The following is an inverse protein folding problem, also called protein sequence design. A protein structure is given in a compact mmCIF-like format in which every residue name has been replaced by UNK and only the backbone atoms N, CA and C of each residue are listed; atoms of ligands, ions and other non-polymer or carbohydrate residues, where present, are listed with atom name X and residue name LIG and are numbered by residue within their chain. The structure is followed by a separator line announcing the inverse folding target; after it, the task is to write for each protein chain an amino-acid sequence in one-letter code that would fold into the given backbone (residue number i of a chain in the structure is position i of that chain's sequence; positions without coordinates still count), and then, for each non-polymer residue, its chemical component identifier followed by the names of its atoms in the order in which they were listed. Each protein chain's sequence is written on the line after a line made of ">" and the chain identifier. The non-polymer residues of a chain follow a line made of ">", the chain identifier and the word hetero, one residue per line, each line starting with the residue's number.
data_IF_114019013783
#
_entry.id   IF_114019013783
#
_cell.length_a   1.000
_cell.length_b   1.000
_cell.length_c   1.000
_cell.angle_alpha   90.00
_cell.angle_beta   90.00
_cell.angle_gamma   90.00
#
_symmetry.space_group_name_H-M   'P 1'
#
loop_
_entity.id
_entity.type
_entity.pdbx_description
1 polymer ?
#
# COMPACT_ATOMS: atom_id res chain seq x y z
N UNK A 1 -14.09 -17.13 -19.95
CA UNK A 1 -13.58 -15.78 -19.36
C UNK A 1 -13.86 -16.56 -17.90
N UNK A 2 -12.45 -16.80 -17.55
CA UNK A 2 -12.18 -17.43 -15.82
C UNK A 2 -12.45 -16.33 -14.62
N UNK A 3 -14.00 -16.73 -13.96
CA UNK A 3 -14.05 -15.68 -13.44
C UNK A 3 -13.14 -16.14 -12.33
N UNK A 4 -12.40 -14.76 -11.87
CA UNK A 4 -11.37 -14.73 -10.56
C UNK A 4 -12.39 -15.35 -9.70
N UNK A 5 -11.97 -15.89 -9.16
CA UNK A 5 -12.83 -17.03 -7.48
C UNK A 5 -11.73 -16.31 -6.67
N UNK A 6 -12.73 -15.46 -6.08
CA UNK A 6 -11.98 -14.70 -4.36
C UNK A 6 -12.43 -15.21 -3.23
N UNK A 7 -11.64 -15.33 -2.90
CA UNK A 7 -11.85 -16.28 -0.92
C UNK A 7 -11.63 -15.05 -0.23
N UNK A 8 -12.47 -15.37 0.53
CA UNK A 8 -12.99 -14.35 2.20
C UNK A 8 -12.44 -14.83 3.37
N UNK A 9 -11.39 -14.64 4.47
CA UNK A 9 -11.12 -15.18 5.75
C UNK A 9 -12.41 -15.14 6.42
N UNK A 10 -12.71 -16.79 6.85
CA UNK A 10 -13.74 -15.98 8.30
C UNK A 10 -13.20 -16.98 9.46
N UNK A 11 -13.37 -16.45 10.18
CA UNK A 11 -13.39 -17.59 12.15
C UNK A 11 -14.10 -17.69 12.76
N UNK A 12 -14.42 -19.32 12.87
CA UNK A 12 -15.64 -20.05 13.06
C UNK A 12 -14.96 -20.61 14.04
N UNK A 13 -14.96 -21.16 15.77
CA UNK A 13 -14.61 -21.85 16.75
C UNK A 13 -13.10 -21.50 17.09
N UNK A 14 -12.67 -20.06 16.95
CA UNK A 14 -11.74 -19.94 17.22
C UNK A 14 -10.70 -20.11 15.87
N UNK A 15 -10.90 -20.62 15.03
CA UNK A 15 -10.09 -21.00 13.41
C UNK A 15 -10.53 -20.11 12.57
N UNK A 16 -9.88 -20.15 11.24
CA UNK A 16 -9.86 -19.43 10.16
C UNK A 16 -9.81 -20.51 9.01
N UNK A 17 -10.80 -20.16 8.24
CA UNK A 17 -11.29 -20.88 7.01
C UNK A 17 -11.60 -19.62 5.86
N UNK A 18 -11.94 -20.14 4.71
CA UNK A 18 -12.42 -19.48 3.62
C UNK A 18 -13.47 -20.06 3.19
N UNK A 19 -14.56 -18.30 2.71
CA UNK A 19 -15.46 -18.47 1.91
C UNK A 19 -15.60 -18.27 0.47
N UNK A 20 -16.32 -18.15 -0.57
CA UNK A 20 -16.19 -17.27 -2.00
C UNK A 20 -17.57 -16.26 -1.67
N UNK A 21 -17.78 -15.84 -2.66
CA UNK A 21 -18.49 -14.61 -3.10
C UNK A 21 -20.06 -15.02 -2.35
N UNK A 22 -20.22 -16.19 -2.64
CA UNK A 22 -21.79 -16.82 -2.43
C UNK A 22 -21.86 -17.15 -0.61
N UNK A 23 -20.55 -16.90 0.11
CA UNK A 23 -21.11 -17.23 1.50
C UNK A 23 -20.32 -18.69 1.75
N UNK A 24 -20.02 -20.10 1.01
CA UNK A 24 -20.06 -21.31 1.09
C UNK A 24 -18.67 -20.89 0.90
N UNK A 25 -18.30 -22.07 2.11
CA UNK A 25 -16.86 -22.67 2.68
C UNK A 25 -16.35 -22.86 1.75
N UNK A 26 -14.99 -22.58 1.36
CA UNK A 26 -14.32 -23.17 0.10
C UNK A 26 -12.54 -23.74 1.20
N UNK A 27 -12.88 -23.51 1.81
CA UNK A 27 -11.12 -23.75 2.84
C UNK A 27 -12.04 -23.81 4.58
N UNK A 28 -12.04 -25.32 5.08
CA UNK A 28 -12.79 -25.07 6.35
C UNK A 28 -11.98 -24.88 7.11
N UNK A 29 -12.55 -23.67 8.47
CA UNK A 29 -11.81 -23.40 9.22
C UNK A 29 -10.93 -23.77 10.41
N UNK A 30 -9.85 -24.32 10.04
CA UNK A 30 -8.35 -24.88 10.41
C UNK A 30 -6.90 -24.08 11.26
N UNK A 31 -7.23 -23.07 10.40
CA UNK A 31 -6.06 -22.13 11.06
C UNK A 31 -5.89 -21.41 12.20
N UNK A 32 -4.77 -21.18 12.93
CA UNK A 32 -4.91 -19.93 14.38
C UNK A 32 -4.98 -18.59 13.38
N UNK A 33 -4.38 -18.69 12.17
CA UNK A 33 -4.64 -17.01 11.67
C UNK A 33 -4.78 -17.48 9.96
N UNK A 34 -5.13 -15.96 9.24
CA UNK A 34 -5.64 -16.02 8.09
C UNK A 34 -5.46 -14.67 7.58
N UNK A 35 -5.04 -14.63 6.52
CA UNK A 35 -5.22 -12.97 5.55
C UNK A 35 -6.43 -12.88 4.28
N UNK A 36 -6.11 -11.97 3.79
CA UNK A 36 -6.96 -12.16 2.31
C UNK A 36 -6.00 -12.62 1.20
N UNK A 37 -6.68 -13.55 0.73
CA UNK A 37 -5.53 -13.85 -1.06
C UNK A 37 -5.01 -12.73 -1.64
N UNK A 38 -4.08 -12.74 -1.49
CA UNK A 38 -3.48 -11.69 -2.50
C UNK A 38 -3.05 -12.48 -3.55
N UNK A 39 -3.64 -12.46 -4.90
CA UNK A 39 -3.41 -13.02 -6.39
C UNK A 39 -4.04 -14.46 -5.41
N UNK A 40 -2.87 -15.22 -5.91
CA UNK A 40 -3.73 -16.84 -5.95
C UNK A 40 -2.83 -17.61 -4.33
N UNK A 41 -2.67 -16.48 -3.44
CA UNK A 41 -1.81 -16.97 -2.48
C UNK A 41 -2.41 -16.09 -1.00
N UNK A 42 -2.81 -16.67 0.03
CA UNK A 42 -2.94 -16.53 1.66
C UNK A 42 -1.58 -16.89 2.38
N UNK A 43 -1.36 -15.63 3.29
CA UNK A 43 -0.66 -15.64 4.12
C UNK A 43 -1.57 -17.10 5.23
N UNK A 44 -1.00 -17.63 6.23
CA UNK A 44 -1.74 -18.38 6.86
C UNK A 44 -1.03 -18.63 8.33
N UNK A 45 -1.80 -19.11 9.23
CA UNK A 45 -0.88 -19.28 10.81
C UNK A 45 -1.33 -21.02 11.75
N UNK A 46 -0.16 -21.76 11.93
CA UNK A 46 -0.45 -22.60 12.32
C UNK A 46 0.52 -22.63 13.41
N UNK A 47 0.23 -23.01 14.61
CA UNK A 47 1.00 -23.29 16.03
C UNK A 47 1.86 -22.30 16.30
N UNK A 48 1.72 -20.75 15.65
CA UNK A 48 3.02 -19.83 15.93
C UNK A 48 3.28 -19.66 15.13
N UNK A 49 3.68 -20.45 13.75
CA UNK A 49 4.49 -20.62 12.81
C UNK A 49 3.71 -19.84 11.45
N UNK A 50 4.65 -19.41 10.75
CA UNK A 50 3.47 -19.06 9.37
C UNK A 50 3.92 -19.53 7.63
N UNK A 51 3.16 -19.30 7.19
CA UNK A 51 3.02 -20.15 5.76
C UNK A 51 2.20 -19.59 4.57
N UNK A 52 2.35 -20.57 3.39
CA UNK A 52 1.17 -20.39 2.36
C UNK A 52 0.35 -21.02 1.26
N UNK A 53 -0.92 -20.97 1.70
CA UNK A 53 -1.74 -22.02 1.26
C UNK A 53 -2.02 -20.98 -0.13
N UNK A 54 -2.84 -22.44 -1.37
CA UNK A 54 -3.53 -21.82 -2.39
C UNK A 54 -5.02 -21.27 -1.84
N UNK A 55 -5.65 -21.58 -3.25
CA UNK A 55 -7.16 -21.55 -3.43
C UNK A 55 -7.65 -22.53 -3.19
N UNK A 56 -7.21 -23.33 -2.96
CA UNK A 56 -7.45 -25.04 -3.09
C UNK A 56 -7.44 -25.43 -1.45
N UNK A 57 -6.52 -24.87 -0.28
CA UNK A 57 -6.12 -24.87 0.77
C UNK A 57 -4.99 -25.65 0.84
N UNK A 58 -4.33 -25.89 -0.09
CA UNK A 58 -3.31 -26.97 0.14
C UNK A 58 -1.87 -25.87 0.29
N UNK A 59 -0.66 -26.33 1.34
CA UNK A 59 0.33 -25.82 1.97
C UNK A 59 1.07 -25.46 0.60
N UNK A 60 1.65 -24.24 -0.17
CA UNK A 60 2.26 -23.94 -1.20
C UNK A 60 3.78 -23.92 0.00
N UNK A 61 3.84 -23.04 0.88
CA UNK A 61 5.05 -22.86 1.62
C UNK A 61 4.57 -23.35 3.32
N UNK A 62 5.38 -24.06 3.58
CA UNK A 62 4.96 -24.46 5.25
C UNK A 62 4.76 -23.53 6.23
N UNK A 63 4.04 -23.91 7.10
CA UNK A 63 3.90 -22.83 8.18
C UNK A 63 5.27 -23.51 9.39
N UNK A 64 6.35 -22.85 9.17
CA UNK A 64 7.67 -23.22 9.78
C UNK A 64 8.65 -21.79 9.91
N UNK A 65 7.59 -20.32 9.56
CA UNK A 65 8.48 -19.49 9.40
C UNK A 65 7.45 -18.69 11.01
N UNK A 66 8.74 -17.77 11.41
CA UNK A 66 8.56 -16.85 12.94
C UNK A 66 7.80 -15.79 12.08
N UNK A 67 7.49 -15.12 10.86
CA UNK A 67 6.79 -14.50 9.91
C UNK A 67 7.20 -14.50 8.34
N UNK A 68 5.96 -13.86 7.66
CA UNK A 68 6.25 -14.14 6.56
C UNK A 68 5.07 -13.10 5.82
N UNK A 69 5.89 -12.98 4.48
CA UNK A 69 5.44 -11.37 3.78
C UNK A 69 4.82 -11.80 2.55
N UNK A 70 4.34 -10.56 2.27
CA UNK A 70 3.32 -10.87 0.77
C UNK A 70 4.57 -10.84 -0.31
N UNK A 71 4.20 -12.08 -1.11
CA UNK A 71 5.19 -11.81 -2.45
C UNK A 71 5.24 -10.87 -3.39
N UNK A 72 6.44 -10.28 -3.61
CA UNK A 72 6.88 -9.31 -4.88
C UNK A 72 8.03 -10.09 -5.54
N UNK A 73 8.11 -9.76 -6.75
CA UNK A 73 8.25 -10.41 -8.34
C UNK A 73 8.71 -11.79 -7.80
N UNK A 74 7.60 -12.64 -7.76
CA UNK A 74 7.70 -13.73 -7.51
C UNK A 74 8.75 -14.80 -6.12
N UNK A 75 9.23 -14.11 -5.04
CA UNK A 75 9.93 -14.03 -4.04
C UNK A 75 9.00 -13.20 -2.48
N UNK A 76 8.76 -14.38 -1.56
CA UNK A 76 8.23 -13.48 -0.19
C UNK A 76 9.57 -13.41 0.63
N UNK A 77 9.59 -12.67 1.38
CA UNK A 77 10.51 -12.46 2.67
C UNK A 77 9.60 -13.41 3.57
N UNK A 78 10.47 -14.20 4.72
CA UNK A 78 10.34 -14.55 5.40
C UNK A 78 11.51 -14.82 6.56
N UNK A 79 10.76 -15.10 7.62
CA UNK A 79 11.64 -14.71 8.87
C UNK A 79 11.83 -15.87 9.70
N UNK A 80 13.07 -16.39 10.22
CA UNK A 80 13.93 -17.69 10.81
C UNK A 80 14.78 -17.03 11.98
N UNK A 81 14.76 -17.69 13.21
CA UNK A 81 15.69 -17.55 13.82
C UNK A 81 16.08 -15.84 14.09
N UNK A 82 15.00 -15.04 13.84
CA UNK A 82 15.00 -13.39 13.52
C UNK A 82 16.25 -13.25 12.78
N UNK A 83 15.96 -14.07 11.36
CA UNK A 83 16.85 -13.69 10.14
C UNK A 83 15.88 -13.55 9.25
N UNK A 84 16.39 -12.93 8.22
CA UNK A 84 15.29 -12.74 7.48
C UNK A 84 16.23 -13.10 5.54
N UNK A 85 14.85 -13.85 5.17
CA UNK A 85 15.44 -14.79 3.94
C UNK A 85 14.15 -14.74 2.90
N UNK A 86 14.43 -15.65 1.66
CA UNK A 86 13.47 -15.86 1.13
C UNK A 86 12.85 -16.97 0.07
N UNK A 87 11.73 -17.09 0.01
CA UNK A 87 11.10 -18.31 -0.75
C UNK A 87 10.65 -18.26 -1.98
N UNK A 88 10.50 -18.93 -2.63
CA UNK A 88 9.57 -18.67 -3.90
C UNK A 88 8.27 -18.90 -4.08
N UNK A 89 7.77 -19.09 -4.95
CA UNK A 89 5.85 -19.51 -5.08
C UNK A 89 6.06 -20.97 -5.18
N UNK A 90 6.45 -22.02 -5.07
CA UNK A 90 6.60 -23.44 -4.76
C UNK A 90 6.91 -23.44 -3.01
N UNK A 91 7.08 -22.48 -2.56
CA UNK A 91 7.96 -22.97 -0.86
C UNK A 91 9.35 -23.15 -1.21
N UNK A 92 10.02 -22.93 -1.98
CA UNK A 92 11.42 -23.35 -2.12
C UNK A 92 12.41 -22.22 -1.02
N UNK A 93 13.10 -22.72 -0.64
CA UNK A 93 14.22 -21.24 0.18
C UNK A 93 14.87 -21.06 -0.90
N UNK A 94 15.31 -20.17 -1.43
CA UNK A 94 15.64 -19.47 -2.74
C UNK A 94 16.97 -18.60 -1.76
N UNK A 95 16.91 -17.79 -1.00
CA UNK A 95 17.63 -16.94 -0.30
C UNK A 95 17.98 -17.75 1.13
N UNK A 96 18.88 -18.01 2.40
CA UNK A 96 18.59 -18.84 3.34
C UNK A 96 18.59 -17.32 4.03
N UNK A 97 17.58 -17.56 5.73
CA UNK A 97 18.05 -16.68 6.18
C UNK A 97 18.78 -16.09 6.92
N UNK A 98 19.87 -15.10 6.88
CA UNK A 98 20.78 -14.27 7.08
C UNK A 98 20.87 -13.00 7.20
N UNK A 99 20.09 -12.00 7.03
CA UNK A 99 20.09 -10.64 6.80
C UNK A 99 19.32 -10.25 8.45
N UNK A 100 20.08 -9.18 8.94
CA UNK A 100 19.34 -8.31 9.67
C UNK A 100 18.23 -8.17 9.97
N UNK A 101 17.76 -7.26 8.94
CA UNK A 101 16.48 -6.79 8.10
C UNK A 101 16.76 -6.98 6.73
N UNK A 102 15.39 -6.70 5.54
CA UNK A 102 15.43 -6.89 4.08
C UNK A 102 14.01 -6.09 4.01
N UNK A 103 13.78 -5.59 2.90
CA UNK A 103 12.62 -5.17 2.46
C UNK A 103 12.35 -6.20 1.12
N UNK A 104 11.37 -5.89 0.50
CA UNK A 104 10.52 -6.73 -0.38
C UNK A 104 11.56 -6.50 -1.32
N UNK A 105 11.03 -7.63 -2.39
CA UNK A 105 11.92 -6.92 -3.90
C UNK A 105 11.22 -5.94 -4.84
N UNK A 106 12.09 -5.30 -5.19
CA UNK A 106 11.31 -3.88 -6.30
C UNK A 106 12.12 -3.83 -7.50
N UNK A 107 11.72 -4.02 -8.50
CA UNK A 107 12.76 -3.54 -9.62
C UNK A 107 14.04 -4.60 -10.01
N UNK A 108 13.91 -6.17 -9.30
CA UNK A 108 15.06 -6.82 -9.54
C UNK A 108 15.40 -6.95 -7.89
N UNK A 109 15.37 -5.59 -7.16
CA UNK A 109 16.49 -6.29 -6.09
C UNK A 109 16.04 -5.99 -4.92
N UNK A 110 17.03 -5.84 -3.64
CA UNK A 110 15.56 -6.22 -2.49
C UNK A 110 17.24 -5.68 -1.65
N UNK A 111 16.87 -4.48 -0.97
CA UNK A 111 17.58 -3.62 0.23
C UNK A 111 17.76 -4.51 1.53
N UNK A 112 19.05 -5.30 1.84
CA UNK A 112 19.29 -5.70 3.12
C UNK A 112 19.71 -4.91 3.93
N UNK A 113 20.13 -5.49 5.42
CA UNK A 113 20.60 -5.01 6.21
C UNK A 113 22.05 -6.57 6.46
N UNK A 114 22.99 -5.86 7.02
CA UNK A 114 24.11 -6.40 7.50
C UNK A 114 24.77 -6.17 8.24
N UNK A 115 24.83 -6.36 9.70
CA UNK A 115 25.63 -5.67 10.82
C UNK A 115 24.14 -4.35 11.10
N UNK A 116 25.14 -3.27 10.87
CA UNK A 116 24.34 -1.34 10.38
C UNK A 116 23.92 -0.83 9.71
N UNK A 117 24.49 -1.41 8.74
CA UNK A 117 24.64 -0.86 6.93
C UNK A 117 23.52 -1.95 6.32
N UNK A 118 23.27 -0.84 5.49
CA UNK A 118 22.06 -1.34 4.48
C UNK A 118 23.23 -1.44 2.81
N UNK A 119 22.42 -2.63 2.38
CA UNK A 119 23.23 -2.88 0.48
C UNK A 119 21.83 -3.25 -0.05
N UNK A 120 22.26 -3.92 -1.51
CA UNK A 120 21.46 -4.56 -2.13
C UNK A 120 21.53 -5.76 -2.79
N UNK A 121 20.66 -6.96 -2.52
CA UNK A 121 20.41 -8.48 -3.05
C UNK A 121 20.54 -7.91 -4.75
N UNK A 122 20.23 -9.13 -4.96
CA UNK A 122 19.39 -9.72 -6.39
C UNK A 122 18.40 -10.88 -5.96
N UNK A 123 17.56 -11.57 -6.97
CA UNK A 123 17.13 -12.41 -6.55
C UNK A 123 17.46 -13.79 -6.05
N UNK A 124 18.63 -13.79 -6.84
CA UNK A 124 19.74 -15.17 -6.24
C UNK A 124 20.45 -14.91 -5.23
N UNK A 125 19.85 -13.67 -4.05
CA UNK A 125 20.88 -13.27 -2.73
C UNK A 125 22.12 -13.08 -3.14
N UNK A 126 22.85 -12.55 -4.05
CA UNK A 126 24.32 -11.97 -4.54
C UNK A 126 23.94 -10.66 -3.89
N UNK A 127 24.92 -10.09 -3.36
CA UNK A 127 24.73 -8.86 -2.99
C UNK A 127 25.56 -7.94 -4.20
N UNK A 128 24.86 -7.58 -4.85
CA UNK A 128 24.86 -6.60 -6.22
C UNK A 128 25.60 -5.22 -5.28
N UNK A 129 25.04 -4.43 -4.81
CA UNK A 129 25.32 -3.64 -3.47
C UNK A 129 26.06 -3.17 -2.09
N UNK A 130 27.09 -3.25 -2.52
CA UNK A 130 27.50 -3.32 -0.87
C UNK A 130 26.72 -2.83 -0.25
N UNK A 131 27.02 -3.36 1.53
CA UNK A 131 26.05 -2.87 2.45
C UNK A 131 27.55 -1.70 3.01
N UNK A 132 26.70 -0.01 2.69
CA UNK A 132 27.55 0.69 3.32
C UNK A 132 26.20 1.83 3.49
N UNK A 133 25.46 1.70 3.20
CA UNK A 133 24.27 3.30 3.95
C UNK A 133 23.91 2.81 5.14
N UNK A 134 23.53 4.24 5.60
CA UNK A 134 22.52 3.88 7.02
C UNK A 134 21.68 3.85 6.38
N UNK A 135 20.59 3.66 5.93
CA UNK A 135 19.15 3.12 5.71
C UNK A 135 19.28 3.20 4.36
N UNK A 136 18.27 2.63 3.67
CA UNK A 136 18.12 2.15 1.73
C UNK A 136 16.44 1.80 1.95
N UNK A 137 15.85 2.31 0.70
CA UNK A 137 14.33 2.20 0.16
C UNK A 137 14.23 1.57 -1.25
N UNK A 138 13.09 0.85 -1.56
CA UNK A 138 13.01 0.46 -2.32
C UNK A 138 13.42 0.94 -3.87
N UNK A 139 14.14 0.32 -4.93
CA UNK A 139 14.27 0.68 -6.03
C UNK A 139 12.52 1.09 -6.63
N UNK A 140 12.36 2.73 -7.23
CA UNK A 140 11.41 2.90 -8.04
C UNK A 140 12.03 3.67 -9.30
N UNK A 141 11.28 3.74 -10.81
CA UNK A 141 11.84 4.40 -11.56
C UNK A 141 13.74 3.89 -12.05
N UNK A 142 14.17 3.07 -11.57
CA UNK A 142 15.64 3.00 -11.74
C UNK A 142 16.36 3.49 -10.61
N UNK A 143 16.19 4.10 -9.37
CA UNK A 143 16.46 4.72 -8.98
C UNK A 143 16.44 4.32 -7.29
N UNK A 144 17.31 3.96 -6.52
CA UNK A 144 16.72 4.03 -4.60
C UNK A 144 17.21 5.53 -4.18
N UNK A 145 16.37 5.36 -3.10
CA UNK A 145 16.60 6.67 -1.96
C UNK A 145 17.43 5.73 -0.96
N UNK A 146 18.58 6.33 -0.95
CA UNK A 146 19.67 5.83 0.68
C UNK A 146 19.74 7.12 1.33
N UNK A 147 20.51 6.39 2.85
CA UNK A 147 21.26 7.30 3.78
C UNK A 147 22.29 7.35 3.51
N UNK A 148 23.63 8.64 3.22
CA UNK A 148 25.07 8.50 3.55
C UNK A 148 24.99 9.68 4.11
N UNK A 149 25.74 9.79 5.24
CA UNK A 149 26.13 10.66 6.30
C UNK A 149 25.29 11.35 6.79
N UNK A 150 24.16 10.79 7.52
CA UNK A 150 23.04 11.47 7.90
C UNK A 150 22.14 12.13 6.75
N UNK A 151 22.83 12.35 5.08
CA UNK A 151 21.88 13.00 4.38
C UNK A 151 21.00 12.07 3.57
N UNK A 152 19.94 12.08 2.88
CA UNK A 152 19.15 11.48 1.56
C UNK A 152 20.02 11.60 0.18
N UNK A 153 20.67 10.83 -0.51
CA UNK A 153 20.71 10.65 -2.21
C UNK A 153 20.10 9.54 -3.22
N UNK A 154 20.34 9.81 -3.85
CA UNK A 154 19.79 8.54 -4.72
C UNK A 154 20.63 7.46 -5.59
N UNK A 155 20.51 6.69 -5.91
CA UNK A 155 21.69 5.88 -6.25
C UNK A 155 20.88 4.80 -7.60
N UNK A 156 21.75 4.75 -8.70
CA UNK A 156 21.06 3.20 -9.82
C UNK A 156 21.05 2.23 -9.13
N UNK A 157 20.98 1.02 -10.14
CA UNK A 157 21.05 0.15 -9.84
C UNK A 157 22.43 -1.05 -9.64
N UNK A 158 23.21 -0.47 -9.94
CA UNK A 158 24.94 -0.81 -9.64
C UNK A 158 25.26 0.34 -8.75
N UNK A 159 24.81 0.87 -7.77
CA UNK A 159 25.04 1.21 -6.65
C UNK A 159 26.03 2.91 -7.24
N UNK A 160 25.87 3.02 -8.46
CA UNK A 160 26.52 4.59 -8.46
C UNK A 160 25.40 5.68 -8.03
N UNK A 161 26.25 6.36 -7.47
CA UNK A 161 25.53 8.09 -7.11
C UNK A 161 24.94 8.61 -8.48
N UNK A 162 23.47 8.58 -8.32
CA UNK A 162 23.23 9.34 -8.95
C UNK A 162 22.57 10.72 -8.95
N UNK A 163 22.66 10.92 -7.45
CA UNK A 163 22.06 12.77 -6.84
C UNK A 163 22.47 12.69 -5.36
N UNK A 164 23.74 13.01 -5.17
CA UNK A 164 24.96 13.27 -4.12
C UNK A 164 23.33 13.60 -2.80
N UNK A 165 23.95 12.53 -1.63
CA UNK A 165 23.37 12.68 -0.29
C UNK A 165 23.42 13.93 -0.02
N UNK A 166 22.45 15.16 0.08
CA UNK A 166 22.53 16.20 0.32
C UNK A 166 20.95 16.64 1.06
N UNK A 167 19.79 15.62 1.33
CA UNK A 167 18.79 16.56 1.49
C UNK A 167 18.51 15.55 2.44
N UNK A 168 17.73 16.45 3.63
CA UNK A 168 17.18 15.63 4.83
C UNK A 168 16.35 15.07 4.63
N UNK A 169 15.22 15.07 4.37
CA UNK A 169 14.10 14.29 3.71
C UNK A 169 13.83 14.47 2.30
N UNK A 170 13.77 13.61 1.81
CA UNK A 170 12.94 12.99 -0.01
C UNK A 170 12.37 12.20 0.34
N UNK A 171 11.29 11.86 -1.08
CA UNK A 171 10.44 10.56 -1.23
C UNK A 171 11.15 9.90 -2.22
N UNK A 172 11.06 8.76 -2.85
CA UNK A 172 11.25 8.00 -4.05
C UNK A 172 10.50 8.82 -5.18
N UNK A 173 11.36 8.45 -6.32
CA UNK A 173 10.56 8.70 -7.86
C UNK A 173 9.58 8.33 -8.26
N UNK A 174 8.54 8.99 -8.82
CA UNK A 174 7.55 8.83 -9.39
C UNK A 174 7.32 9.98 -10.15
N UNK A 175 6.72 9.22 -11.34
CA UNK A 175 6.18 9.81 -12.75
C UNK A 175 7.65 10.75 -13.02
N UNK A 176 8.62 10.26 -12.82
CA UNK A 176 9.88 11.06 -13.06
C UNK A 176 10.34 11.97 -12.52
N UNK A 177 9.83 11.92 -11.40
CA UNK A 177 10.14 13.03 -10.18
C UNK A 177 10.18 12.45 -9.09
N UNK A 178 11.09 13.41 -7.85
CA UNK A 178 10.75 12.78 -6.24
C UNK A 178 10.50 14.45 -5.55
N UNK A 179 9.65 14.38 -4.91
CA UNK A 179 9.88 15.22 -3.65
C UNK A 179 10.97 15.25 -2.62
N UNK A 180 12.08 16.32 -2.43
CA UNK A 180 12.86 16.88 -1.50
C UNK A 180 12.90 18.08 -0.70
N UNK A 181 13.19 18.03 -0.06
CA UNK A 181 13.09 19.23 1.23
C UNK A 181 14.45 20.15 1.67
N UNK A 182 14.60 21.10 0.87
CA UNK A 182 15.49 22.31 1.09
C UNK A 182 14.65 23.07 1.69
N UNK A 183 16.16 23.83 3.08
CA UNK A 183 15.82 25.00 3.92
C UNK A 183 13.81 24.89 4.30
N UNK A 184 13.30 23.43 4.58
CA UNK A 184 12.61 23.52 5.54
C UNK A 184 11.35 23.77 4.28
N UNK A 185 11.18 23.35 3.26
CA UNK A 185 10.44 24.11 1.65
C UNK A 185 10.57 22.93 1.05
N UNK A 186 9.40 21.59 0.32
CA UNK A 186 9.61 21.01 -0.41
C UNK A 186 9.14 21.48 -1.87
N UNK A 187 10.12 21.22 -2.57
CA UNK A 187 10.04 21.26 -4.29
C UNK A 187 10.31 19.82 -4.95
N UNK A 188 10.36 19.94 -6.33
CA UNK A 188 10.34 18.35 -7.04
C UNK A 188 11.83 18.76 -7.46
N UNK A 189 12.98 16.97 -8.10
CA UNK A 189 13.50 17.44 -8.91
C UNK A 189 13.41 16.19 -9.65
N UNK A 190 14.11 16.38 -10.57
CA UNK A 190 13.90 15.13 -11.81
C UNK A 190 15.43 14.21 -11.31
N UNK A 191 15.04 12.75 -12.40
CA UNK A 191 16.55 11.75 -12.36
C UNK A 191 17.88 12.49 -12.49
N UNK A 192 18.02 13.32 -13.15
CA UNK A 192 19.33 13.56 -12.98
C UNK A 192 19.82 14.68 -11.63
N UNK A 193 18.65 14.97 -10.67
CA UNK A 193 18.49 16.00 -9.23
C UNK A 193 18.67 17.33 -9.45
N UNK A 194 18.17 17.28 -11.10
CA UNK A 194 17.74 18.81 -10.99
C UNK A 194 16.46 19.26 -10.25
N UNK A 195 16.73 20.62 -9.74
CA UNK A 195 15.16 21.36 -9.70
C UNK A 195 14.54 21.20 -10.64
N UNK A 196 13.52 20.73 -10.84
CA UNK A 196 12.63 21.30 -11.47
C UNK A 196 11.05 22.08 -10.76
N UNK A 197 10.59 21.80 -10.21
CA UNK A 197 9.42 22.77 -9.12
C UNK A 197 10.31 23.16 -7.87
N UNK A 198 10.70 24.10 -8.16
CA UNK A 198 11.27 25.16 -6.91
C UNK A 198 11.00 24.99 -5.60
N UNK A 199 11.46 24.54 -4.47
CA UNK A 199 11.12 24.40 -2.91
C UNK A 199 10.40 25.90 -2.43
N UNK A 200 9.19 25.54 -2.53
CA UNK A 200 7.80 26.34 -2.01
C UNK A 200 7.10 26.11 -0.64
N UNK A 201 6.89 24.69 -0.74
CA UNK A 201 5.37 23.98 -0.20
C UNK A 201 6.18 24.24 1.41
N UNK A 202 5.23 23.31 2.38
CA UNK A 202 5.89 22.81 3.41
C UNK A 202 5.72 21.49 3.43
N UNK A 203 4.71 20.62 2.59
CA UNK A 203 4.75 19.32 2.61
C UNK A 203 4.14 19.41 0.76
N UNK A 204 4.86 18.08 0.10
CA UNK A 204 4.64 17.53 -0.59
C UNK A 204 4.76 15.99 -0.88
N UNK A 205 3.04 15.74 -1.64
CA UNK A 205 3.29 14.01 -2.00
C UNK A 205 3.95 13.80 -3.43
N UNK A 206 4.45 12.35 -3.58
CA UNK A 206 4.47 11.64 -4.95
C UNK A 206 3.51 12.48 -6.08
N UNK A 207 3.70 12.29 -7.48
CA UNK A 207 3.19 12.39 -8.41
C UNK A 207 2.52 11.22 -8.69
N UNK A 208 0.92 11.70 -8.82
CA UNK A 208 0.38 10.35 -9.36
C UNK A 208 -0.62 11.09 -10.75
N UNK A 209 -0.58 10.66 -11.29
CA UNK A 209 -2.07 10.51 -12.80
C UNK A 209 -1.44 12.14 -13.15
N UNK A 210 -0.29 12.44 -12.99
CA UNK A 210 -0.04 13.93 -13.73
C UNK A 210 -0.58 15.15 -12.35
N UNK A 211 -0.27 14.73 -11.22
CA UNK A 211 -0.67 15.87 -10.14
C UNK A 211 0.14 15.63 -8.98
N UNK A 212 0.46 16.14 -8.16
CA UNK A 212 0.83 16.30 -6.91
C UNK A 212 0.03 16.89 -5.74
N UNK A 213 -0.41 16.44 -4.63
CA UNK A 213 -1.16 17.51 -3.65
C UNK A 213 0.13 18.26 -2.97
N UNK A 214 0.25 19.63 -2.76
CA UNK A 214 1.46 19.87 -2.14
C UNK A 214 0.16 21.11 -1.28
N UNK A 215 1.36 21.46 -0.03
CA UNK A 215 0.64 22.44 0.98
C UNK A 215 1.52 24.08 1.02
N UNK A 216 0.62 24.82 0.86
CA UNK A 216 1.32 26.15 0.61
C UNK A 216 0.00 27.10 1.43
N UNK A 217 0.84 27.64 2.25
CA UNK A 217 0.16 28.96 3.19
C UNK A 217 -1.09 28.11 4.08
N UNK A 218 -0.87 26.70 4.80
CA UNK A 218 -1.69 25.67 5.66
C UNK A 218 -2.48 25.33 4.62
N UNK A 219 -2.68 24.93 3.18
CA UNK A 219 -3.67 24.58 2.51
C UNK A 219 -3.09 23.70 1.55
N UNK A 220 -4.16 22.64 0.98
CA UNK A 220 -3.35 21.64 -0.09
C UNK A 220 -4.28 22.09 -1.14
N UNK A 221 -3.43 22.42 -2.20
CA UNK A 221 -3.41 22.46 -3.81
C UNK A 221 -3.34 21.35 -4.25
N UNK A 222 -3.14 21.11 -6.21
CA UNK A 222 -2.36 20.56 -6.91
C UNK A 222 -1.62 21.04 -7.90
N UNK A 223 -0.70 20.25 -7.96
CA UNK A 223 0.16 21.13 -9.58
C UNK A 223 0.31 20.12 -9.99
N UNK A 224 0.52 20.31 -11.72
CA UNK A 224 1.55 19.76 -12.51
C UNK A 224 2.93 19.42 -12.66
N UNK A 225 3.43 18.74 -13.51
CA UNK A 225 4.63 18.66 -13.36
C UNK A 225 5.83 19.70 -14.22
N UNK A 226 5.05 20.76 -14.49
CA UNK A 226 5.75 22.34 -14.68
C UNK A 226 5.18 23.11 -13.46
N UNK A 227 4.58 22.44 -12.20
CA UNK A 227 4.54 23.50 -11.20
C UNK A 227 3.33 24.00 -11.02
N UNK A 228 2.63 24.20 -12.02
CA UNK A 228 1.44 24.93 -11.74
C UNK A 228 0.36 24.34 -11.20
N UNK A 229 -0.34 25.56 -10.41
CA UNK A 229 -0.86 25.31 -9.19
C UNK A 229 -2.74 25.24 -10.01
N UNK A 230 -3.22 23.63 -10.42
CA UNK A 230 -3.96 23.58 -11.44
C UNK A 230 -5.34 23.39 -10.48
N UNK A 231 -5.13 22.93 -9.32
CA UNK A 231 -6.16 22.77 -8.16
C UNK A 231 -5.63 23.84 -7.04
N UNK A 232 -6.40 25.16 -7.20
CA UNK A 232 -6.01 26.07 -6.12
C UNK A 232 -6.18 25.25 -4.43
N UNK A 233 -4.96 25.89 -3.31
CA UNK A 233 -4.93 25.45 -2.74
C UNK A 233 -5.65 25.80 -1.62
N UNK A 234 -6.96 25.06 -1.30
CA UNK A 234 -8.27 25.53 -0.18
C UNK A 234 -8.36 24.78 0.59
N UNK A 235 -7.85 23.30 0.60
CA UNK A 235 -8.01 22.17 1.26
C UNK A 235 -7.42 22.18 2.49
N UNK A 236 -7.55 21.54 3.78
CA UNK A 236 -7.18 21.13 4.86
C UNK A 236 -6.82 20.20 4.68
N UNK A 237 -6.78 19.33 3.79
CA UNK A 237 -5.64 17.80 3.63
C UNK A 237 -6.43 17.36 2.13
N UNK A 238 -5.55 16.94 1.29
CA UNK A 238 -5.23 16.28 0.43
C UNK A 238 -4.78 14.94 -0.12
N UNK A 239 -5.60 14.13 -0.18
CA UNK A 239 -4.65 12.62 -1.05
C UNK A 239 -4.35 13.01 -2.37
N UNK A 240 -3.39 11.79 -2.89
CA UNK A 240 -2.41 11.73 -4.10
C UNK A 240 -4.12 11.07 -5.48
N UNK A 241 -4.14 11.29 -6.13
CA UNK A 241 -4.84 10.94 -7.35
C UNK A 241 -4.87 9.45 -7.09
N UNK A 242 -5.95 8.62 -7.63
CA UNK A 242 -6.33 7.55 -7.56
C UNK A 242 -7.40 7.39 -8.75
N UNK A 243 -7.32 6.55 -9.69
CA UNK A 243 -8.47 6.62 -11.12
C UNK A 243 -9.18 7.29 -11.33
N UNK A 244 -8.54 8.78 -11.11
CA UNK A 244 -9.21 9.93 -11.81
C UNK A 244 -9.74 10.68 -10.55
N UNK A 245 -9.29 10.35 -9.75
CA UNK A 245 -9.98 11.31 -8.34
C UNK A 245 -9.32 11.24 -6.66
N UNK A 246 -9.24 12.11 -6.32
CA UNK A 246 -8.13 12.62 -5.70
C UNK A 246 -9.45 12.83 -3.87
N UNK A 247 -9.37 12.51 -2.72
CA UNK A 247 -10.21 12.87 -1.59
C UNK A 247 -9.51 13.97 -0.72
N UNK A 248 -10.25 15.09 -0.70
CA UNK A 248 -9.82 15.92 -0.21
C UNK A 248 -10.76 16.56 1.36
N UNK A 249 -10.00 16.92 1.90
CA UNK A 249 -10.87 17.88 2.77
C UNK A 249 -11.07 19.49 3.38
N UNK A 250 -12.52 19.66 3.89
CA UNK A 250 -12.25 21.15 4.37
C UNK A 250 -12.89 20.97 5.85
N UNK A 251 -12.30 21.60 6.73
CA UNK A 251 -12.61 21.34 8.15
C UNK A 251 -12.16 19.54 8.88
N UNK A 252 -13.74 19.42 9.44
CA UNK A 252 -13.53 17.98 9.50
C UNK A 252 -14.29 17.49 8.51
N UNK A 253 -14.71 17.46 7.40
CA UNK A 253 -15.51 17.04 6.47
C UNK A 253 -14.35 16.57 4.80
N UNK A 254 -15.21 15.69 4.50
CA UNK A 254 -14.12 15.06 3.36
C UNK A 254 -15.22 14.90 1.87
N UNK A 255 -14.64 14.85 0.88
CA UNK A 255 -15.37 14.47 -0.33
C UNK A 255 -13.85 13.79 -1.08
N UNK A 256 -14.75 13.81 -2.92
CA UNK A 256 -13.66 13.92 -3.96
C UNK A 256 -13.71 14.90 -5.17
N UNK A 257 -12.09 14.72 -5.52
CA UNK A 257 -12.46 15.74 -6.66
C UNK A 257 -11.62 15.37 -7.51
N UNK A 258 -12.25 15.58 -8.82
CA UNK A 258 -11.60 15.25 -10.28
C UNK A 258 -10.43 15.98 -10.52
N UNK A 259 -9.51 15.68 -11.80
CA UNK A 259 -8.54 16.29 -12.23
C UNK A 259 -8.35 17.91 -12.63
N UNK A 260 -9.83 18.46 -12.71
CA UNK A 260 -10.21 20.22 -12.72
C UNK A 260 -10.55 20.56 -11.32
N UNK A 261 -10.16 19.39 -10.25
CA UNK A 261 -11.00 20.39 -9.07
C UNK A 261 -12.01 20.37 -9.18
N UNK A 262 -13.05 20.03 -9.57
CA UNK A 262 -14.86 19.69 -9.27
C UNK A 262 -15.20 18.17 -8.55
N UNK A 263 -16.11 18.61 -7.37
CA UNK A 263 -16.29 17.86 -6.84
C UNK A 263 -17.25 17.24 -7.50
N UNK A 264 -16.54 15.63 -7.65
CA UNK A 264 -17.04 14.38 -7.67
C UNK A 264 -18.20 14.01 -6.44
N UNK A 265 -17.68 14.13 -5.49
CA UNK A 265 -18.23 13.77 -4.06
C UNK A 265 -18.02 14.98 -2.89
N UNK A 266 -19.50 15.31 -3.23
CA UNK A 266 -19.45 17.02 -1.87
C UNK A 266 -18.33 17.01 -0.59
N UNK A 267 -18.24 17.85 -0.24
CA UNK A 267 -17.14 17.75 0.89
C UNK A 267 -18.23 18.18 2.40
N UNK A 268 -18.38 17.11 2.61
CA UNK A 268 -19.85 16.67 3.67
C UNK A 268 -19.79 15.71 4.50
N UNK A 269 -19.25 14.42 4.51
CA UNK A 269 -19.26 13.36 4.78
C UNK A 269 -17.93 13.65 5.88
N UNK A 270 -18.30 12.72 7.26
CA UNK A 270 -17.16 12.71 8.23
C UNK A 270 -15.91 12.08 7.45
N UNK A 271 -16.23 10.81 6.80
CA UNK A 271 -14.56 10.56 5.98
C UNK A 271 -15.14 10.11 4.70
N UNK A 272 -14.31 9.79 3.43
CA UNK A 272 -14.70 9.18 2.76
C UNK A 272 -13.32 8.16 2.06
N UNK A 273 -13.57 6.92 1.50
CA UNK A 273 -12.71 6.12 1.03
C UNK A 273 -12.76 5.58 0.11
N UNK A 274 -12.17 4.34 -0.73
CA UNK A 274 -11.94 3.83 -2.24
C UNK A 274 -13.42 3.81 -2.52
N UNK A 275 -13.49 4.22 -4.05
CA UNK A 275 -14.14 3.79 -4.84
C UNK A 275 -13.80 2.29 -5.53
N UNK A 276 -15.05 1.47 -5.55
CA UNK A 276 -14.94 0.04 -5.84
C UNK A 276 -16.20 -0.42 -6.38
N UNK A 277 -16.20 -1.07 -7.73
CA UNK A 277 -16.96 -1.75 -8.30
C UNK A 277 -18.47 -0.79 -8.46
N UNK A 278 -18.49 0.45 -8.54
CA UNK A 278 -19.42 1.68 -8.59
C UNK A 278 -19.70 2.01 -7.36
N UNK A 279 -19.76 1.98 -6.21
CA UNK A 279 -19.53 2.01 -4.75
C UNK A 279 -18.90 3.06 -4.13
N UNK A 280 -18.94 3.86 -3.39
CA UNK A 280 -18.47 4.65 -2.70
C UNK A 280 -18.29 4.64 -1.07
N UNK A 281 -17.38 4.42 -0.44
CA UNK A 281 -17.62 4.18 0.68
C UNK A 281 -17.13 5.55 1.99
N UNK A 282 -18.59 5.80 2.77
CA UNK A 282 -18.51 7.00 3.35
C UNK A 282 -18.60 7.04 4.73
N UNK A 283 -18.18 8.13 5.82
CA UNK A 283 -18.49 7.86 6.71
C UNK A 283 -19.86 9.03 7.34
N UNK A 284 -20.24 8.79 8.10
CA UNK A 284 -21.37 9.54 8.70
C UNK A 284 -21.99 9.40 9.95
N UNK A 285 -21.96 10.29 10.62
CA UNK A 285 -22.11 10.73 12.16
C UNK A 285 -21.33 9.39 12.97
N UNK A 286 -20.02 8.90 12.39
CA UNK A 286 -19.05 7.98 13.22
C UNK A 286 -19.53 6.54 12.63
N UNK A 287 -19.72 6.20 11.57
CA UNK A 287 -20.67 5.31 10.72
C UNK A 287 -20.55 5.20 9.83
N UNK A 288 -19.71 4.04 9.07
CA UNK A 288 -19.44 3.96 7.34
C UNK A 288 -20.81 3.45 6.77
N UNK A 289 -20.77 3.47 5.23
CA UNK A 289 -22.33 2.92 5.17
C UNK A 289 -21.39 3.12 3.47
N UNK A 290 -22.22 2.63 1.81
CA UNK A 290 -21.88 3.16 0.49
C UNK A 290 -22.61 4.27 -0.19
N UNK A 291 -22.19 4.82 -0.72
CA UNK A 291 -23.13 5.52 -1.68
C UNK A 291 -22.89 5.79 -3.54
N UNK A 292 -23.69 5.73 -4.12
CA UNK A 292 -23.55 5.64 -6.00
C UNK A 292 -22.60 6.83 -5.95
N UNK A 293 -22.55 7.24 -7.23
CA UNK A 293 -21.62 8.26 -8.16
C UNK A 293 -22.56 9.67 -7.98
N UNK A 294 -24.46 9.15 -7.81
CA UNK A 294 -25.07 10.16 -7.62
C UNK A 294 -24.91 10.74 -6.12
N UNK A 295 -24.68 9.89 -5.46
CA UNK A 295 -24.49 10.46 -3.41
C UNK A 295 -26.24 9.69 -3.19
N UNK A 296 -26.87 8.87 -3.76
CA UNK A 296 -27.70 7.90 -3.29
C UNK A 296 -27.26 6.51 -2.03
N UNK A 297 -27.52 6.43 -0.61
CA UNK A 297 -27.21 5.36 -0.01
C UNK A 297 -27.34 4.40 -1.02
N UNK A 298 -26.89 3.36 -0.92
CA UNK A 298 -26.96 2.05 -1.53
C UNK A 298 -27.21 1.38 -0.40
N UNK A 299 -26.28 1.64 0.53
CA UNK A 299 -26.22 0.86 2.19
C UNK A 299 -25.97 1.67 3.22
N UNK A 300 -26.91 2.18 4.12
CA UNK A 300 -27.05 3.00 5.10
C UNK A 300 -26.05 2.63 6.06
N UNK A 301 -25.56 4.11 6.65
CA UNK A 301 -24.52 4.15 7.13
C UNK A 301 -24.48 2.94 8.76
N UNK A 302 -24.47 1.89 8.99
CA UNK A 302 -24.67 1.63 9.61
C UNK A 302 -23.33 0.18 10.52
N UNK A 303 -22.13 0.70 9.83
CA UNK A 303 -21.02 0.05 10.27
C UNK A 303 -19.65 1.01 10.97
N UNK A 304 -18.89 0.03 11.88
CA UNK A 304 -17.97 0.71 12.38
C UNK A 304 -16.59 1.09 11.61
N UNK A 305 -16.72 -0.20 10.85
CA UNK A 305 -15.11 -0.07 10.00
C UNK A 305 -15.80 -0.81 8.08
N UNK A 306 -15.59 -0.63 7.24
CA UNK A 306 -15.68 -0.64 5.65
C UNK A 306 -14.51 -0.86 5.16
N UNK A 307 -14.21 -1.76 4.25
CA UNK A 307 -13.77 -2.23 3.15
C UNK A 307 -13.96 -2.11 1.71
N UNK A 308 -13.39 -1.67 0.70
CA UNK A 308 -13.87 -2.06 -0.71
C UNK A 308 -14.37 -2.90 -1.04
N UNK A 309 -15.15 -2.80 -2.06
CA UNK A 309 -15.82 -4.33 -2.56
C UNK A 309 -14.61 -5.31 -3.53
N UNK A 310 -15.09 -5.72 -3.61
CA UNK A 310 -13.33 -6.99 -4.43
C UNK A 310 -14.52 -8.64 -4.53
N UNK A 311 -14.78 -8.49 -5.91
CA UNK A 311 -16.13 -9.49 -6.72
C UNK A 311 -17.67 -9.51 -5.67
N UNK A 312 -17.83 -8.13 -5.70
CA UNK A 312 -19.34 -8.27 -5.16
C UNK A 312 -19.50 -8.12 -3.62
N UNK A 313 -18.17 -8.37 -3.35
CA UNK A 313 -18.35 -8.46 -1.69
C UNK A 313 -17.39 -7.68 -1.12
N UNK A 314 -17.74 -7.11 0.28
CA UNK A 314 -17.19 -6.06 1.27
C UNK A 314 -17.17 -6.88 2.72
N UNK A 315 -15.72 -6.88 3.24
CA UNK A 315 -15.96 -7.11 4.61
C UNK A 315 -16.06 -5.76 5.46
N UNK A 316 -16.91 -5.94 6.88
CA UNK A 316 -17.51 -4.79 7.51
C UNK A 316 -17.20 -5.17 8.93
N UNK A 317 -17.24 -4.08 9.56
CA UNK A 317 -17.28 -4.45 11.22
C UNK A 317 -18.09 -3.62 11.87
N UNK A 318 -18.67 -5.00 12.36
CA UNK A 318 -20.49 -4.26 13.05
C UNK A 318 -20.38 -5.39 14.17
N UNK A 319 -20.89 -4.04 15.32
CA UNK A 319 -20.57 -4.45 16.86
C UNK A 319 -19.41 -5.57 17.41
N UNK A 320 -18.53 -5.12 16.83
CA UNK A 320 -17.62 -5.42 17.24
C UNK A 320 -16.77 -7.19 16.56
N UNK A 321 -17.56 -7.44 15.23
CA UNK A 321 -17.58 -8.72 14.62
C UNK A 321 -17.29 -8.44 13.13
N UNK A 322 -16.23 -8.89 12.26
CA UNK A 322 -16.26 -8.90 11.18
C UNK A 322 -17.01 -9.74 10.40
N UNK A 323 -18.29 -9.18 9.32
CA UNK A 323 -18.87 -9.76 8.52
C UNK A 323 -18.39 -9.38 7.08
N UNK A 324 -18.97 -10.20 6.27
CA UNK A 324 -19.49 -10.28 4.68
C UNK A 324 -20.58 -9.61 4.22
N UNK A 325 -20.61 -8.70 3.29
CA UNK A 325 -21.56 -8.33 2.93
C UNK A 325 -21.58 -8.01 1.35
N UNK A 326 -22.64 -8.45 0.30
CA UNK A 326 -22.89 -8.11 -0.83
C UNK A 326 -23.55 -6.66 -1.42
N UNK A 327 -23.61 -6.41 -2.20
CA UNK A 327 -23.97 -4.99 -2.37
C UNK A 327 -25.18 -4.31 -2.10
N UNK A 328 -26.32 -5.17 -1.84
CA UNK A 328 -27.60 -5.04 -1.23
C UNK A 328 -27.19 -5.05 0.45
N UNK A 329 -26.39 -4.97 0.83
CA UNK A 329 -25.96 -5.06 2.36
C UNK A 329 -26.42 -5.96 2.97
N UNK A 330 -26.50 -7.10 2.76
CA UNK A 330 -27.16 -8.22 3.25
C UNK A 330 -25.54 -9.17 3.39
N UNK A 331 -25.96 -9.37 4.57
CA UNK A 331 -24.92 -10.63 4.90
C UNK A 331 -24.47 -11.70 4.55
N UNK A 332 -23.67 -12.31 3.77
CA UNK A 332 -23.47 -13.93 2.99
C UNK A 332 -23.06 -14.72 3.64
N UNK A 333 -22.30 -14.64 4.58
CA UNK A 333 -22.03 -15.40 5.72
C UNK A 333 -22.49 -15.18 7.27
N UNK A 334 -22.93 -16.25 7.82
CA UNK A 334 -23.20 -16.46 9.35
C UNK A 334 -22.72 -17.26 10.14
N UNK A 335 -21.99 -16.62 11.01
CA UNK A 335 -21.48 -17.62 12.56
C UNK A 335 -22.59 -18.49 12.80
#
# INVERSE_FOLDING_TARGET
>A
METHKTLYPIKSNGKYGYINNLGEICIEPEFDYAEEFNESLAIIGIDDSFGFIDMEGNLVVKAEYEDVYEFSEGLAMVELEGKRGFVDNKGNLVITPQFNEASIFSEGLAAVQLGYKWGYINQEGKIVIKPEFLDAFDFSEGLALVQSGGKLGFIDKNGNIAVEPKYNYAYGFSEGMAAVQVKNKCGYIDKAGEIVIKPNYSTANDFSEGLAAVELNDKYGFVDAKGEMTIPAKYDWADNFYKGFAAVAIGDKYGFVNKEGKELIPIKFDNVDTISEGLISVEVNGKWGYIDKECNFIIEPNFDEVSKFVDGVAKVTFENRIRYINKDGQCIWKV
#
